data_IF_489102228344
#
_entry.id   IF_489102228344
#
_cell.length_a   1.000
_cell.length_b   1.000
_cell.length_c   1.000
_cell.angle_alpha   90.00
_cell.angle_beta   90.00
_cell.angle_gamma   90.00
#
_symmetry.space_group_name_H-M   'P 1'
#
loop_
_entity.id
_entity.type
_entity.pdbx_description
1 polymer ?
#
# COMPACT_ATOMS: atom_id res chain seq x y z
N UNK A 1 -33.13 10.82 26.94
CA UNK A 1 -33.21 11.09 25.49
C UNK A 1 -32.38 10.47 24.97
N UNK A 2 -33.17 9.28 24.21
CA UNK A 2 -31.85 8.92 23.03
C UNK A 2 -30.97 9.57 22.06
N UNK A 3 -29.74 9.70 21.91
CA UNK A 3 -29.87 10.50 20.61
C UNK A 3 -30.52 10.41 19.14
N UNK A 4 -30.89 11.18 18.36
CA UNK A 4 -31.76 10.60 17.07
C UNK A 4 -30.73 9.71 15.86
N UNK A 5 -31.59 8.97 15.78
CA UNK A 5 -30.63 7.86 14.73
C UNK A 5 -30.86 8.36 13.48
N UNK A 6 -29.99 8.76 12.98
CA UNK A 6 -29.63 9.21 11.55
C UNK A 6 -29.54 8.31 10.07
N UNK A 7 -30.62 8.35 9.36
CA UNK A 7 -30.72 7.18 8.88
C UNK A 7 -29.34 7.31 8.05
N UNK A 8 -29.14 5.93 7.19
CA UNK A 8 -27.65 5.56 6.32
C UNK A 8 -27.56 6.34 5.27
N UNK A 9 -28.59 6.16 4.31
CA UNK A 9 -28.90 7.49 3.04
C UNK A 9 -28.09 8.59 3.68
N UNK A 10 -28.37 9.36 4.55
CA UNK A 10 -28.27 10.66 5.11
C UNK A 10 -26.53 10.57 5.24
N UNK A 11 -25.90 9.48 6.04
CA UNK A 11 -24.59 9.53 6.39
C UNK A 11 -23.87 9.08 4.70
N UNK A 12 -24.78 8.72 4.26
CA UNK A 12 -23.88 8.12 2.42
C UNK A 12 -23.71 9.28 1.77
N UNK A 13 -24.66 10.50 1.23
CA UNK A 13 -24.30 11.67 0.93
C UNK A 13 -23.39 12.17 1.91
N UNK A 14 -23.44 12.70 3.24
CA UNK A 14 -22.12 13.04 3.96
C UNK A 14 -20.87 12.50 3.44
N UNK A 15 -20.66 11.53 3.90
CA UNK A 15 -19.24 10.70 3.59
C UNK A 15 -19.29 10.98 1.68
N UNK A 16 -19.92 11.15 0.58
CA UNK A 16 -20.09 11.73 -0.52
C UNK A 16 -19.39 12.72 -0.31
N UNK A 17 -19.49 13.58 0.06
CA UNK A 17 -19.13 15.14 -0.20
C UNK A 17 -18.03 14.86 1.00
N UNK A 18 -17.77 14.42 1.63
CA UNK A 18 -16.27 14.65 2.70
C UNK A 18 -14.96 14.49 1.25
N UNK A 19 -15.50 14.34 0.19
CA UNK A 19 -14.20 13.55 -0.53
C UNK A 19 -13.22 12.97 0.80
N UNK A 20 -13.31 11.64 0.68
CA UNK A 20 -12.63 11.11 1.91
C UNK A 20 -11.38 9.87 1.34
N UNK A 21 -10.28 10.77 1.51
CA UNK A 21 -9.19 10.47 0.71
C UNK A 21 -8.22 9.27 2.02
N UNK A 22 -9.04 9.15 3.12
CA UNK A 22 -8.63 8.34 3.93
C UNK A 22 -9.37 6.80 4.06
N UNK A 23 -9.59 5.88 3.07
CA UNK A 23 -9.96 4.92 2.89
C UNK A 23 -9.99 4.32 4.45
N UNK A 24 -8.96 3.97 5.10
CA UNK A 24 -8.45 2.79 6.57
C UNK A 24 -9.19 3.09 7.15
N UNK A 25 -8.98 4.88 7.32
CA UNK A 25 -10.44 5.61 8.05
C UNK A 25 -11.76 5.37 8.24
N UNK A 26 -12.44 5.23 7.36
CA UNK A 26 -13.78 5.02 6.49
C UNK A 26 -14.41 3.19 7.52
N UNK A 27 -13.10 2.46 6.77
CA UNK A 27 -13.41 1.57 7.08
C UNK A 27 -13.39 0.50 7.85
N UNK A 28 -12.04 1.29 9.18
CA UNK A 28 -11.61 0.25 10.33
C UNK A 28 -12.04 1.45 11.53
N UNK A 29 -12.55 2.10 11.08
CA UNK A 29 -12.81 3.26 11.81
C UNK A 29 -13.90 3.72 12.09
N UNK A 30 -14.74 4.06 10.89
CA UNK A 30 -16.45 4.55 10.91
C UNK A 30 -17.79 3.33 10.98
N UNK A 31 -16.84 2.32 9.76
CA UNK A 31 -17.93 1.30 9.80
C UNK A 31 -18.06 0.52 11.10
N UNK A 32 -17.47 0.26 12.12
CA UNK A 32 -18.19 -0.54 13.55
C UNK A 32 -18.91 0.54 14.00
N UNK A 33 -19.02 1.44 13.76
CA UNK A 33 -19.45 2.82 14.77
C UNK A 33 -21.36 2.26 15.51
N UNK A 34 -21.75 1.80 14.50
CA UNK A 34 -23.42 1.46 13.97
C UNK A 34 -23.85 1.20 13.01
N UNK A 35 -25.32 0.47 12.54
CA UNK A 35 -25.31 -0.05 11.76
C UNK A 35 -25.39 0.41 10.67
N UNK A 36 -26.08 2.04 10.78
CA UNK A 36 -26.56 2.79 9.60
C UNK A 36 -24.89 2.86 9.30
N UNK A 37 -23.59 3.83 9.81
CA UNK A 37 -22.36 3.90 9.43
C UNK A 37 -21.93 2.77 8.53
N UNK A 38 -22.07 1.56 8.81
CA UNK A 38 -21.56 0.24 8.28
C UNK A 38 -22.38 -0.08 7.05
N UNK A 39 -23.61 0.38 6.65
CA UNK A 39 -24.44 0.11 5.42
C UNK A 39 -23.65 1.52 4.66
N UNK A 40 -23.29 2.48 5.37
CA UNK A 40 -23.11 3.91 4.44
C UNK A 40 -21.82 3.43 3.68
N UNK A 41 -21.06 3.24 4.71
CA UNK A 41 -19.56 2.77 4.40
C UNK A 41 -19.58 1.82 3.44
N UNK A 42 -20.06 0.98 3.90
CA UNK A 42 -20.31 -0.53 2.86
C UNK A 42 -20.78 0.06 1.18
N UNK A 43 -21.75 0.81 1.25
CA UNK A 43 -22.30 1.54 -0.20
C UNK A 43 -21.19 2.11 -1.34
N UNK A 44 -20.54 3.24 0.09
CA UNK A 44 -19.36 4.08 -0.63
C UNK A 44 -18.18 3.11 -1.45
N UNK A 45 -17.47 2.26 -0.72
CA UNK A 45 -16.79 1.45 -0.87
C UNK A 45 -17.41 0.42 -2.29
N UNK A 46 -18.73 -0.38 -2.09
CA UNK A 46 -19.22 -0.59 -3.68
C UNK A 46 -19.30 0.00 -4.89
N UNK A 47 -19.89 1.34 -4.51
CA UNK A 47 -20.08 2.12 -5.58
C UNK A 47 -19.03 3.20 -5.86
N UNK A 48 -17.83 3.51 -5.01
CA UNK A 48 -16.65 4.13 -5.63
C UNK A 48 -15.15 3.23 -5.95
N UNK A 49 -15.32 2.53 -5.06
CA UNK A 49 -14.00 1.73 -5.10
C UNK A 49 -13.86 0.25 -5.70
N UNK A 50 -14.94 -0.64 -5.31
CA UNK A 50 -14.85 -1.87 -5.78
C UNK A 50 -14.52 -2.25 -7.17
N UNK A 51 -15.44 -0.95 -7.93
CA UNK A 51 -15.27 -1.31 -9.66
C UNK A 51 -13.28 -0.58 -10.06
N UNK A 52 -12.63 -0.10 -9.11
CA UNK A 52 -11.32 0.23 -9.13
C UNK A 52 -10.57 -0.54 -8.59
N UNK A 53 -10.68 -1.84 -8.31
CA UNK A 53 -9.62 -2.50 -7.47
C UNK A 53 -9.34 -3.49 -8.66
N UNK A 54 -7.87 -3.30 -8.64
CA UNK A 54 -7.16 -4.43 -10.10
C UNK A 54 -6.71 -5.15 -8.91
N UNK A 55 -6.84 -6.96 -9.65
CA UNK A 55 -5.96 -7.88 -9.27
C UNK A 55 -4.75 -8.10 -10.52
N UNK A 56 -3.57 -7.86 -10.14
CA UNK A 56 -2.13 -8.06 -10.66
C UNK A 56 -2.05 -9.45 -10.25
N UNK A 57 -1.82 -10.68 -11.22
CA UNK A 57 -1.57 -11.95 -11.14
C UNK A 57 -0.54 -11.99 -12.21
N UNK A 58 0.71 -12.84 -11.50
CA UNK A 58 1.87 -13.20 -12.12
C UNK A 58 1.46 -14.82 -12.91
N UNK A 59 1.77 -14.19 -14.16
CA UNK A 59 0.99 -15.45 -15.35
C UNK A 59 1.59 -16.93 -14.97
N UNK A 60 3.11 -16.87 -14.77
CA UNK A 60 3.61 -18.17 -14.46
C UNK A 60 3.08 -18.65 -12.77
N UNK A 61 2.63 -17.96 -12.18
CA UNK A 61 1.89 -17.89 -11.13
C UNK A 61 0.45 -18.52 -10.87
N UNK A 62 -0.63 -17.85 -12.12
CA UNK A 62 -1.80 -18.42 -12.45
C UNK A 62 -1.57 -19.49 -12.50
N UNK A 63 -0.69 -20.09 -13.97
CA UNK A 63 -0.40 -21.32 -14.66
C UNK A 63 -0.47 -22.39 -13.97
N UNK A 64 0.75 -21.87 -12.49
CA UNK A 64 1.38 -23.30 -11.58
C UNK A 64 -0.18 -23.55 -11.02
N UNK A 65 -1.09 -22.94 -10.35
CA UNK A 65 -2.17 -22.69 -9.50
C UNK A 65 -3.02 -23.61 -10.37
N UNK A 66 -3.24 -23.33 -11.97
CA UNK A 66 -3.91 -24.02 -12.49
C UNK A 66 -4.15 -25.30 -12.42
N UNK A 67 -2.45 -25.52 -12.50
CA UNK A 67 -1.84 -27.15 -12.82
C UNK A 67 -2.04 -27.69 -11.18
N UNK A 68 -1.87 -27.23 -10.00
CA UNK A 68 -1.29 -27.95 -9.16
C UNK A 68 -2.56 -27.70 -7.76
N UNK A 69 -3.42 -26.63 -8.41
CA UNK A 69 -4.31 -26.10 -7.17
C UNK A 69 -4.03 -25.14 -6.72
N UNK A 70 -5.14 -24.63 -5.37
CA UNK A 70 -4.61 -23.31 -5.00
C UNK A 70 -3.88 -23.38 -3.61
N UNK A 71 -2.46 -22.77 -3.76
CA UNK A 71 -1.54 -22.64 -2.94
C UNK A 71 -1.47 -21.15 -2.51
N UNK A 72 -1.87 -21.14 -1.03
CA UNK A 72 -1.54 -19.70 -0.71
C UNK A 72 -0.50 -18.84 -1.58
N UNK A 73 0.40 -19.57 -2.13
CA UNK A 73 1.66 -18.79 -3.31
C UNK A 73 0.85 -18.13 -4.60
N UNK A 74 -0.24 -18.12 -4.70
CA UNK A 74 -0.84 -17.07 -5.70
C UNK A 74 -0.58 -15.58 -5.03
N UNK A 75 0.01 -15.60 -5.41
CA UNK A 75 0.70 -13.68 -5.81
C UNK A 75 -0.22 -12.99 -6.26
N UNK A 76 -1.26 -12.57 -5.57
CA UNK A 76 -1.82 -11.77 -6.00
C UNK A 76 -1.95 -10.61 -5.69
N UNK A 77 -1.35 -9.53 -6.49
CA UNK A 77 -1.44 -8.29 -5.75
C UNK A 77 -2.71 -7.27 -6.00
N UNK A 78 -3.37 -6.95 -5.27
CA UNK A 78 -4.99 -6.20 -5.34
C UNK A 78 -4.16 -4.30 -4.96
N UNK A 79 -4.63 -3.74 -6.16
CA UNK A 79 -4.47 -2.75 -6.12
C UNK A 79 -5.67 -2.35 -6.01
N UNK A 80 -5.83 -0.41 -4.87
CA UNK A 80 -6.87 0.09 -5.07
C UNK A 80 -6.61 1.15 -4.73
N UNK A 81 -6.57 1.94 -5.76
CA UNK A 81 -6.22 3.44 -6.13
C UNK A 81 -4.63 3.61 -6.10
N UNK A 82 -3.94 4.48 -5.46
CA UNK A 82 -2.51 4.91 -5.27
C UNK A 82 -2.25 3.49 -3.99
N UNK A 83 -2.63 2.50 -3.87
CA UNK A 83 -2.40 1.58 -3.01
C UNK A 83 -2.59 0.47 -3.83
N UNK A 84 -1.19 -0.36 -3.12
CA UNK A 84 -0.87 -1.79 -3.51
C UNK A 84 -0.61 -2.82 -2.28
N UNK A 85 -1.14 -3.98 -2.23
CA UNK A 85 -0.87 -4.69 -1.12
C UNK A 85 -1.32 -6.00 -1.91
N UNK A 86 -0.59 -7.38 -1.49
CA UNK A 86 -0.52 -8.62 -1.92
C UNK A 86 -1.17 -9.47 -0.77
N UNK A 87 -2.16 -8.67 0.11
CA UNK A 87 -3.60 -9.57 1.05
C UNK A 87 -4.19 -10.50 0.59
N UNK A 88 -4.36 -11.38 1.62
CA UNK A 88 -5.19 -12.20 1.37
C UNK A 88 -6.68 -12.25 0.69
N UNK A 89 -6.81 -12.60 -0.44
CA UNK A 89 -8.20 -13.01 -1.07
C UNK A 89 -9.30 -14.22 -0.24
N UNK A 90 -10.04 -13.56 1.27
CA UNK A 90 -10.68 -14.72 1.86
C UNK A 90 -11.64 -15.27 0.85
N UNK A 91 -12.00 -16.66 0.69
CA UNK A 91 -12.91 -17.26 0.08
C UNK A 91 -12.82 -17.16 -1.19
N UNK A 92 -11.45 -16.84 -1.56
CA UNK A 92 -11.19 -16.96 -3.28
C UNK A 92 -11.38 -18.33 -4.14
N UNK A 93 -12.25 -18.06 -5.22
CA UNK A 93 -12.39 -19.04 -6.12
C UNK A 93 -12.27 -18.35 -7.51
N UNK A 94 -11.90 -18.97 -8.27
CA UNK A 94 -11.66 -18.74 -10.04
C UNK A 94 -12.51 -19.96 -10.42
N UNK A 95 -12.95 -19.67 -11.99
CA UNK A 95 -13.18 -20.69 -12.69
C UNK A 95 -13.05 -19.60 -13.73
N UNK A 96 -12.56 -21.08 -14.51
CA UNK A 96 -12.31 -21.31 -16.07
C UNK A 96 -13.15 -21.93 -16.83
N UNK A 97 -14.06 -21.35 -17.78
CA UNK A 97 -14.24 -22.25 -18.71
C UNK A 97 -13.43 -22.61 -20.03
N UNK A 98 -13.43 -23.20 -20.74
CA UNK A 98 -12.41 -23.67 -21.73
C UNK A 98 -13.02 -23.50 -23.08
N UNK A 99 -14.50 -22.98 -22.91
CA UNK A 99 -15.14 -22.86 -24.20
C UNK A 99 -15.12 -21.33 -25.00
N UNK A 100 -14.50 -21.30 -25.87
CA UNK A 100 -14.04 -20.17 -27.11
C UNK A 100 -14.28 -18.34 -26.70
N UNK A 101 -15.16 -18.45 -25.88
CA UNK A 101 -15.60 -17.51 -25.72
C UNK A 101 -15.89 -16.29 -23.89
N UNK A 102 -15.26 -17.78 -22.85
CA UNK A 102 -15.89 -17.15 -21.49
C UNK A 102 -14.69 -16.75 -20.61
N UNK A 103 -14.90 -15.44 -20.32
CA UNK A 103 -14.49 -14.79 -19.08
C UNK A 103 -13.49 -15.38 -18.20
N UNK A 104 -12.25 -15.10 -17.60
CA UNK A 104 -11.88 -15.69 -16.55
C UNK A 104 -12.42 -14.90 -15.36
N UNK A 105 -13.09 -15.91 -14.78
CA UNK A 105 -13.77 -15.26 -13.09
C UNK A 105 -12.92 -15.63 -12.36
N UNK A 106 -13.18 -14.20 -11.46
CA UNK A 106 -12.74 -14.22 -9.88
C UNK A 106 -13.64 -13.92 -9.00
N UNK A 107 -13.68 -14.51 -7.61
CA UNK A 107 -14.98 -14.20 -6.53
C UNK A 107 -14.11 -14.50 -5.11
N UNK A 108 -14.22 -13.46 -4.65
CA UNK A 108 -13.77 -13.78 -3.37
C UNK A 108 -14.58 -12.73 -2.59
N UNK A 109 -14.23 -12.72 -1.02
CA UNK A 109 -15.34 -12.01 0.02
C UNK A 109 -14.44 -10.53 -0.05
N UNK A 110 -15.09 -9.22 -0.68
CA UNK A 110 -14.66 -7.84 -0.80
C UNK A 110 -14.06 -7.21 0.38
N UNK A 111 -15.14 -7.70 1.56
CA UNK A 111 -15.11 -7.28 2.77
C UNK A 111 -14.04 -7.58 3.30
N UNK A 112 -14.19 -8.53 3.71
CA UNK A 112 -13.04 -9.47 3.92
C UNK A 112 -11.71 -9.03 3.76
N UNK A 113 -11.69 -9.13 2.34
CA UNK A 113 -10.27 -7.94 1.85
C UNK A 113 -10.25 -7.55 2.48
N UNK A 114 -10.93 -6.23 2.05
CA UNK A 114 -10.36 -4.61 2.41
C UNK A 114 -10.27 -4.47 4.36
N UNK A 115 -10.99 -5.29 4.87
CA UNK A 115 -10.91 -5.45 6.28
C UNK A 115 -9.07 -6.32 6.58
N UNK A 116 -8.52 -7.10 5.65
CA UNK A 116 -7.43 -7.50 5.61
C UNK A 116 -6.49 -6.20 4.89
N UNK A 117 -6.65 -5.60 3.98
CA UNK A 117 -5.62 -4.87 3.18
C UNK A 117 -5.72 -3.13 4.42
N UNK A 118 -6.63 -3.10 4.62
CA UNK A 118 -6.51 -1.84 6.04
C UNK A 118 -5.74 -1.83 7.22
N UNK A 119 -6.03 -3.39 7.72
CA UNK A 119 -5.58 -3.43 9.45
C UNK A 119 -3.91 -3.81 9.34
N UNK A 120 -3.56 -4.19 7.87
CA UNK A 120 -1.72 -4.50 7.74
C UNK A 120 -1.04 -2.80 7.55
N UNK A 121 -2.24 -2.08 6.94
CA UNK A 121 -1.86 -0.41 6.55
C UNK A 121 -1.62 -0.30 8.01
N UNK A 122 -3.04 -0.13 9.30
CA UNK A 122 -2.94 0.35 10.39
C UNK A 122 -1.79 -0.20 11.38
N UNK A 123 -1.58 -0.99 11.23
CA UNK A 123 -0.57 -1.90 11.82
C UNK A 123 0.98 -1.35 11.85
N UNK A 124 1.17 -0.85 10.30
CA UNK A 124 2.39 -0.78 9.44
C UNK A 124 2.63 1.41 10.76
N UNK A 125 1.35 1.77 10.36
CA UNK A 125 1.10 3.20 10.96
C UNK A 125 1.40 3.25 12.46
N UNK A 126 0.71 2.18 13.47
CA UNK A 126 1.19 1.98 14.41
C UNK A 126 2.47 1.85 15.08
N UNK A 127 3.35 0.96 14.33
CA UNK A 127 5.13 0.73 14.79
C UNK A 127 5.56 1.99 14.10
N UNK A 128 4.99 2.58 12.97
CA UNK A 128 6.35 3.82 12.73
C UNK A 128 5.39 4.94 13.83
N UNK A 129 4.35 5.13 14.57
CA UNK A 129 4.17 6.38 15.31
C UNK A 129 4.90 5.78 16.83
N UNK A 130 4.73 4.38 17.19
CA UNK A 130 5.81 4.23 18.29
C UNK A 130 7.36 4.42 17.77
N UNK A 131 7.59 3.87 16.78
CA UNK A 131 9.50 4.40 16.64
C UNK A 131 9.93 5.67 16.55
N UNK A 132 8.58 6.80 15.91
CA UNK A 132 8.35 7.74 16.32
C UNK A 132 8.65 9.05 17.49
N UNK A 133 7.72 8.12 18.31
CA UNK A 133 7.68 8.33 19.82
C UNK A 133 9.04 7.74 20.51
N UNK A 134 9.65 7.10 20.16
CA UNK A 134 10.94 6.46 20.49
C UNK A 134 12.44 7.61 20.15
N UNK A 135 12.45 7.72 18.99
CA UNK A 135 13.48 8.41 18.71
C UNK A 135 12.84 10.29 19.17
N UNK A 136 11.88 10.60 19.29
CA UNK A 136 11.73 11.83 20.43
C UNK A 136 11.44 11.54 21.76
N UNK A 137 11.56 10.50 22.39
CA UNK A 137 12.38 10.32 23.99
C UNK A 137 14.06 10.33 23.72
N UNK A 138 14.40 9.20 23.19
CA UNK A 138 15.95 9.32 22.89
C UNK A 138 16.39 10.85 22.80
N UNK A 139 16.22 11.70 21.69
CA UNK A 139 16.17 13.50 21.60
C UNK A 139 16.24 13.62 22.99
N UNK A 140 14.99 13.39 23.77
CA UNK A 140 14.87 14.39 25.05
C UNK A 140 15.99 14.09 25.84
N UNK A 141 16.28 12.89 26.03
CA UNK A 141 17.15 12.32 27.04
C UNK A 141 19.11 13.08 26.45
N UNK A 142 19.04 13.56 25.41
CA UNK A 142 20.62 14.01 25.48
C UNK A 142 20.99 13.30 24.44
N UNK A 143 20.57 12.01 23.64
CA UNK A 143 21.00 11.13 22.88
C UNK A 143 21.30 11.63 21.15
N UNK A 144 21.92 12.92 21.28
CA UNK A 144 21.51 13.99 19.75
C UNK A 144 21.71 12.72 18.57
N UNK A 145 23.16 12.34 19.05
CA UNK A 145 23.81 11.78 17.70
C UNK A 145 22.52 10.28 17.02
N UNK A 146 22.29 9.33 18.26
CA UNK A 146 21.35 8.33 17.97
C UNK A 146 20.26 8.80 17.36
N UNK A 147 19.32 9.87 18.17
CA UNK A 147 18.79 9.99 17.70
C UNK A 147 18.73 10.92 16.38
N UNK A 148 19.54 11.25 16.11
CA UNK A 148 19.71 12.41 14.73
C UNK A 148 19.68 10.67 13.48
N UNK A 149 20.28 9.74 13.73
CA UNK A 149 20.30 8.80 13.17
C UNK A 149 19.51 7.87 12.97
N UNK A 150 18.53 7.79 14.23
CA UNK A 150 17.20 7.33 13.80
C UNK A 150 16.43 7.85 12.88
N UNK A 151 16.27 9.04 12.97
CA UNK A 151 15.52 10.39 12.52
C UNK A 151 15.53 9.88 10.81
N UNK A 152 16.86 10.27 10.55
CA UNK A 152 17.73 9.92 8.82
C UNK A 152 16.98 8.75 8.36
N UNK A 153 17.27 7.69 9.13
CA UNK A 153 16.81 6.38 8.62
C UNK A 153 15.49 6.69 8.32
N UNK A 154 14.47 7.23 8.96
CA UNK A 154 12.73 7.18 8.78
C UNK A 154 13.02 8.34 7.64
N UNK A 155 13.34 9.18 8.21
CA UNK A 155 13.29 10.54 6.29
C UNK A 155 13.64 9.57 5.17
N UNK A 156 14.80 8.52 4.97
CA UNK A 156 14.55 7.78 3.86
C UNK A 156 13.87 6.56 3.72
N UNK A 157 12.95 6.65 4.75
CA UNK A 157 12.15 5.27 4.58
C UNK A 157 12.42 4.03 4.67
N UNK A 158 13.82 3.69 5.16
CA UNK A 158 14.01 2.22 5.59
C UNK A 158 13.50 1.59 6.57
N UNK A 159 13.20 2.59 7.80
CA UNK A 159 12.03 2.25 9.08
C UNK A 159 10.57 1.78 8.21
N UNK A 160 10.24 2.61 7.29
CA UNK A 160 9.07 2.30 6.70
C UNK A 160 8.97 0.85 6.12
N UNK A 161 10.09 0.57 5.06
CA UNK A 161 10.50 -0.78 4.54
C UNK A 161 10.54 -1.72 5.30
N UNK A 162 11.32 -1.28 6.22
CA UNK A 162 11.80 -2.91 7.11
C UNK A 162 10.39 -3.41 7.83
N UNK A 163 9.80 -2.45 8.70
CA UNK A 163 8.65 -2.41 9.36
C UNK A 163 7.75 -2.79 8.20
N UNK A 164 7.28 -2.53 7.52
CA UNK A 164 6.41 -3.21 6.24
C UNK A 164 6.88 -4.39 6.38
N UNK A 165 7.46 -4.70 5.73
CA UNK A 165 8.34 -5.99 5.24
C UNK A 165 7.98 -7.20 7.12
N UNK A 166 8.45 -6.48 8.18
CA UNK A 166 8.17 -6.98 9.35
C UNK A 166 6.54 -7.70 9.69
N UNK A 167 5.79 -6.57 9.41
CA UNK A 167 4.60 -7.13 9.72
C UNK A 167 3.68 -7.80 8.71
N UNK A 168 4.38 -7.36 7.42
CA UNK A 168 3.89 -8.28 5.97
C UNK A 168 4.48 -10.09 6.49
N UNK A 169 5.67 -10.28 6.91
CA UNK A 169 6.14 -11.58 7.48
C UNK A 169 5.47 -12.20 8.17
N UNK A 170 4.81 -11.46 9.05
CA UNK A 170 4.23 -11.99 10.62
C UNK A 170 2.60 -12.22 9.67
N UNK A 171 1.90 -11.60 9.01
CA UNK A 171 1.06 -11.94 8.49
C UNK A 171 1.31 -12.91 7.96
N UNK A 172 1.95 -13.44 6.63
CA UNK A 172 2.03 -14.58 5.80
C UNK A 172 2.30 -15.66 6.61
N UNK A 173 3.12 -15.77 7.93
CA UNK A 173 3.05 -16.58 8.88
C UNK A 173 2.05 -17.41 9.82
N UNK A 174 1.43 -16.70 10.29
CA UNK A 174 0.22 -16.37 10.74
C UNK A 174 -1.29 -17.04 9.91
N UNK A 175 -1.36 -16.27 8.56
CA UNK A 175 -1.59 -17.29 7.56
C UNK A 175 -1.80 -18.11 7.40
N UNK A 176 -0.31 -19.03 7.03
CA UNK A 176 -0.06 -20.41 6.83
C UNK A 176 -0.25 -20.99 7.50
N UNK A 177 -0.13 -20.60 8.95
CA UNK A 177 -0.29 -21.45 9.86
C UNK A 177 -1.43 -21.80 10.56
N UNK A 178 -2.42 -20.87 10.01
CA UNK A 178 -4.03 -20.80 9.97
C UNK A 178 -4.70 -21.74 9.02
N UNK A 179 -4.02 -21.90 7.99
CA UNK A 179 -4.94 -22.62 6.81
C UNK A 179 -4.16 -23.65 6.17
N UNK A 180 -2.61 -24.03 6.63
CA UNK A 180 -2.27 -25.27 5.89
C UNK A 180 -1.75 -25.85 7.40
N UNK A 181 -1.73 -25.48 8.63
CA UNK A 181 -1.33 -26.21 9.72
C UNK A 181 0.10 -26.12 10.00
N UNK A 182 0.68 -25.64 8.91
CA UNK A 182 2.80 -25.93 9.09
C UNK A 182 3.25 -24.17 9.27
N UNK A 183 4.08 -24.70 10.09
CA UNK A 183 4.90 -23.23 10.69
C UNK A 183 5.58 -22.77 9.07
N UNK A 184 6.00 -21.75 8.77
CA UNK A 184 6.70 -20.95 7.92
C UNK A 184 7.90 -20.39 8.60
N UNK A 185 9.27 -21.08 8.01
CA UNK A 185 10.28 -20.09 8.80
C UNK A 185 10.78 -19.58 7.10
N UNK A 186 11.65 -18.44 7.41
CA UNK A 186 12.69 -17.55 6.36
C UNK A 186 11.84 -16.08 6.45
N UNK A 187 12.96 -15.26 5.80
CA UNK A 187 12.36 -13.90 5.52
C UNK A 187 11.05 -14.12 4.01
N UNK A 188 10.47 -13.43 3.76
CA UNK A 188 10.18 -13.09 2.42
C UNK A 188 10.86 -11.41 1.95
N UNK A 189 11.69 -11.45 1.85
CA UNK A 189 12.38 -10.65 1.42
C UNK A 189 12.42 -10.47 -0.26
N UNK A 190 12.40 -11.17 -1.22
CA UNK A 190 11.92 -11.64 -2.69
C UNK A 190 10.36 -10.94 -2.89
N UNK A 191 9.47 -11.87 -1.93
CA UNK A 191 8.36 -11.41 -2.37
C UNK A 191 7.99 -9.56 -1.92
N UNK A 192 8.49 -9.13 -0.59
CA UNK A 192 8.06 -8.03 -0.56
C UNK A 192 8.87 -7.04 -1.74
N UNK A 193 10.08 -7.71 -1.97
CA UNK A 193 10.60 -6.60 -3.07
C UNK A 193 9.71 -6.31 -4.23
N UNK A 194 9.01 -7.69 -4.68
CA UNK A 194 7.62 -7.75 -5.77
C UNK A 194 6.89 -6.72 -5.65
N UNK A 195 6.17 -6.70 -4.35
CA UNK A 195 5.64 -5.94 -4.14
C UNK A 195 5.79 -4.41 -3.70
N UNK A 196 6.49 -3.89 -2.96
CA UNK A 196 7.80 -2.20 -3.11
C UNK A 196 7.72 -2.10 -4.76
N UNK A 197 8.05 -2.58 -5.60
CA UNK A 197 8.26 -2.44 -6.97
C UNK A 197 6.71 -2.02 -7.66
N UNK A 198 5.88 -2.97 -7.30
CA UNK A 198 4.38 -2.86 -7.79
C UNK A 198 3.92 -1.22 -7.56
N UNK A 199 4.23 -1.52 -6.12
CA UNK A 199 3.73 0.23 -5.22
C UNK A 199 3.90 1.72 -5.87
N UNK A 200 5.31 1.31 -6.25
CA UNK A 200 6.15 2.55 -6.83
C UNK A 200 5.65 2.57 -8.27
N UNK A 201 5.44 1.85 -9.34
CA UNK A 201 4.70 1.89 -9.96
C UNK A 201 3.40 2.33 -9.81
N UNK A 202 2.15 1.82 -9.26
CA UNK A 202 1.31 2.72 -8.59
C UNK A 202 1.07 3.83 -8.62
N UNK A 203 2.04 4.15 -7.37
CA UNK A 203 1.98 5.56 -7.37
C UNK A 203 2.27 6.72 -8.55
N UNK A 204 2.78 6.29 -9.26
CA UNK A 204 3.27 7.26 -11.13
C UNK A 204 2.16 6.79 -11.73
N UNK A 205 0.92 5.93 -11.83
CA UNK A 205 -0.22 5.83 -12.39
C UNK A 205 -0.91 7.05 -11.80
N UNK A 206 -1.73 7.58 -12.57
CA UNK A 206 -3.13 8.54 -11.89
C UNK A 206 -4.35 7.35 -12.05
N UNK A 207 -4.80 7.20 -10.58
CA UNK A 207 -5.93 5.86 -10.70
C UNK A 207 -7.44 6.47 -10.93
N UNK A 208 -7.27 7.80 -11.84
CA UNK A 208 -8.62 9.14 -12.33
C UNK A 208 -8.27 9.33 -13.79
N UNK A 209 -7.76 8.86 -14.24
CA UNK A 209 -7.66 9.43 -15.59
C UNK A 209 -8.58 9.46 -16.29
N UNK A 210 -10.14 8.70 -16.13
CA UNK A 210 -11.23 8.31 -16.28
C UNK A 210 -12.26 9.03 -15.93
N UNK A 211 -12.09 9.79 -14.47
CA UNK A 211 -13.24 10.94 -13.87
C UNK A 211 -13.35 12.14 -14.44
N UNK A 212 -12.06 12.28 -15.57
CA UNK A 212 -12.38 13.56 -16.26
C UNK A 212 -13.65 13.84 -17.47
N UNK A 213 -14.84 13.25 -16.65
CA UNK A 213 -16.03 13.33 -17.49
C UNK A 213 -16.88 14.67 -17.47
N UNK A 214 -16.45 15.69 -18.52
CA UNK A 214 -17.30 16.30 -19.34
C UNK A 214 -18.29 17.76 -18.29
N UNK A 215 -17.38 18.71 -18.52
CA UNK A 215 -18.28 20.19 -18.58
C UNK A 215 -16.91 21.21 -18.72
N UNK A 216 -16.14 20.62 -20.05
CA UNK A 216 -15.92 22.27 -20.50
C UNK A 216 -16.35 22.27 -21.63
N UNK A 217 -17.40 23.99 -21.55
CA UNK A 217 -18.09 24.53 -22.61
C UNK A 217 -16.72 25.15 -22.98
N UNK A 218 -16.99 24.40 -24.60
CA UNK A 218 -15.81 25.03 -25.88
C UNK A 218 -16.15 26.47 -25.77
N UNK A 219 -15.79 27.62 -24.45
CA UNK A 219 -15.22 29.21 -25.26
C UNK A 219 -14.01 29.00 -25.84
N UNK A 220 -14.37 29.74 -27.07
CA UNK A 220 -13.16 30.47 -27.98
C UNK A 220 -13.18 31.45 -27.62
N UNK A 221 -11.56 31.86 -27.77
CA UNK A 221 -11.33 33.23 -27.25
C UNK A 221 -9.84 33.27 -27.92
N UNK A 222 -9.55 32.98 -28.92
CA UNK A 222 -8.43 33.99 -29.82
C UNK A 222 -7.65 34.60 -28.72
N UNK A 223 -6.44 35.28 -28.19
CA UNK A 223 -5.72 36.37 -28.31
C UNK A 223 -4.41 36.11 -28.45
N UNK A 224 -4.00 36.99 -29.62
CA UNK A 224 -2.28 36.60 -29.51
C UNK A 224 -2.12 37.89 -28.44
N UNK A 225 -1.15 37.64 -27.79
CA UNK A 225 0.53 39.20 -27.80
C UNK A 225 1.72 38.54 -27.37
N UNK A 226 2.31 38.66 -28.50
CA UNK A 226 4.13 38.94 -28.04
C UNK A 226 3.84 39.91 -27.82
N UNK A 227 4.85 39.72 -26.17
CA UNK A 227 6.03 40.76 -25.92
C UNK A 227 7.69 40.19 -25.40
N UNK A 228 8.32 39.96 -25.85
CA UNK A 228 9.86 40.57 -25.18
C UNK A 228 10.11 40.59 -23.95
N UNK A 229 11.27 39.83 -23.69
CA UNK A 229 12.39 40.13 -22.85
C UNK A 229 12.64 40.43 -21.77
N UNK A 230 13.87 40.07 -20.83
CA UNK A 230 14.62 40.12 -20.53
C UNK A 230 15.37 39.32 -19.97
N UNK A 231 17.20 39.61 -20.23
CA UNK A 231 18.13 38.66 -19.47
C UNK A 231 18.50 39.45 -18.28
N UNK A 232 18.27 38.57 -17.21
CA UNK A 232 19.39 38.97 -16.17
C UNK A 232 19.86 37.23 -15.88
N UNK A 233 21.39 36.44 -15.90
CA UNK A 233 22.48 37.11 -15.31
C UNK A 233 22.47 37.19 -13.58
N UNK A 234 22.64 36.25 -12.94
CA UNK A 234 23.33 36.50 -11.68
C UNK A 234 24.11 34.81 -11.09
N UNK A 235 25.07 34.68 -11.62
CA UNK A 235 26.33 34.42 -10.52
C UNK A 235 25.89 34.05 -9.62
N UNK A 236 27.27 32.51 -9.56
CA UNK A 236 28.01 32.17 -9.19
C UNK A 236 27.36 32.33 -7.19
N UNK A 237 27.59 30.81 -6.80
CA UNK A 237 28.70 30.58 -5.58
C UNK A 237 28.98 28.69 -5.51
N UNK A 238 29.60 28.55 -6.03
CA UNK A 238 30.49 27.16 -5.61
C UNK A 238 30.90 27.16 -4.25
N UNK A 239 30.21 26.25 -3.42
CA UNK A 239 30.53 25.61 -2.34
C UNK A 239 30.80 23.94 -2.18
N UNK A 240 32.31 24.01 -2.61
CA UNK A 240 32.83 22.79 -2.62
C UNK A 240 33.15 22.65 -0.96
N UNK A 241 32.01 21.26 -0.76
CA UNK A 241 32.56 20.50 0.49
C UNK A 241 32.55 19.23 0.32
N UNK A 242 34.04 18.80 0.06
CA UNK A 242 35.12 17.25 -0.49
C UNK A 242 34.54 17.09 1.38
N UNK A 243 33.70 15.89 1.34
CA UNK A 243 33.80 14.93 1.99
C UNK A 243 34.56 13.89 1.91
N UNK A 244 36.03 13.24 1.84
CA UNK A 244 36.45 12.39 2.27
C UNK A 244 35.95 11.69 3.06
N UNK A 245 35.43 10.34 2.96
CA UNK A 245 34.99 9.01 3.51
C UNK A 245 36.02 7.94 3.34
N UNK A 246 36.67 7.23 4.07
CA UNK A 246 37.67 6.99 3.42
C UNK A 246 37.10 5.30 3.34
N UNK A 247 37.39 4.49 2.22
CA UNK A 247 37.32 3.32 2.25
C UNK A 247 38.47 2.61 3.08
N UNK A 248 37.96 1.94 3.88
CA UNK A 248 38.54 0.64 4.56
C UNK A 248 37.56 -0.12 4.03
N UNK A 249 37.78 -1.28 3.19
CA UNK A 249 37.76 -2.61 3.02
C UNK A 249 38.33 -3.60 4.22
N UNK A 250 38.24 -5.15 4.35
CA UNK A 250 38.17 -6.37 5.27
C UNK A 250 37.68 -5.82 6.59
N UNK A 251 37.15 -6.93 6.69
CA UNK A 251 36.93 -8.43 7.15
C UNK A 251 36.14 -9.38 6.26
N UNK A 252 36.62 -10.52 5.44
CA UNK A 252 36.07 -11.29 5.41
C UNK A 252 35.77 -12.38 6.48
N UNK A 253 34.35 -12.77 6.49
CA UNK A 253 34.14 -14.35 7.03
C UNK A 253 34.01 -15.25 6.45
N UNK A 254 34.42 -16.36 5.81
CA UNK A 254 34.40 -17.57 5.36
C UNK A 254 34.02 -18.67 6.83
N UNK A 255 32.38 -18.78 6.18
CA UNK A 255 31.67 -19.72 6.72
C UNK A 255 31.76 -20.66 5.77
N UNK A 256 32.76 -21.68 6.09
CA UNK A 256 32.74 -22.92 5.30
C UNK A 256 32.60 -23.83 6.42
N UNK A 257 31.73 -25.42 5.99
CA UNK A 257 31.85 -26.38 7.01
C UNK A 257 30.33 -26.95 8.13
N UNK A 258 29.75 -27.06 7.55
CA UNK A 258 29.50 -28.62 7.93
C UNK A 258 28.32 -29.53 7.66
N UNK A 259 29.08 -30.57 6.54
CA UNK A 259 28.29 -31.60 6.05
C UNK A 259 27.85 -32.80 6.94
N UNK A 260 27.46 -32.73 7.57
CA UNK A 260 26.46 -34.19 8.47
C UNK A 260 26.49 -35.05 7.58
N UNK A 261 27.02 -36.54 7.57
CA UNK A 261 26.95 -37.69 7.08
C UNK A 261 25.62 -38.06 7.80
#
# INVERSE_FOLDING_TARGET
MSPPDIPADVIYEILLQYNVQNLGFLWLNCRPVSRNFKDAVERVFVTKHLRKIWLHVDAESLEWALRNGSSLELNVIIQIRHDANDTMLPDLRYHFDSDEDVEFEVSFDWKGMYSHFFREQREVQRRLNERFQSIRAEAARGSILSAFHSFRRMALGVDDSRISCAVRSERIRRNVLESEGREVSGDDRKGFGRLERKKDLVAVEDPYSDEGGADKDEGEDEDEDEVVGDEDEDEDSEADESLEEDDEDEDVDDCDSDAFD
#
